data_IF_221220281088
#
_entry.id   IF_221220281088
#
_cell.length_a   1.000
_cell.length_b   1.000
_cell.length_c   1.000
_cell.angle_alpha   90.00
_cell.angle_beta   90.00
_cell.angle_gamma   90.00
#
_symmetry.space_group_name_H-M   'P 1'
#
loop_
_entity.id
_entity.type
_entity.pdbx_description
1 polymer ?
#
# COMPACT_ATOMS: atom_id res chain seq x y z
N UNK A 1 -10.19 20.29 1.47
CA UNK A 1 -9.07 19.23 0.22
C UNK A 1 -9.96 19.70 -1.01
N UNK A 2 -10.97 19.81 -1.19
CA UNK A 2 -11.69 20.22 -3.32
C UNK A 2 -11.44 21.60 -3.10
N UNK A 3 -11.66 22.66 -2.48
CA UNK A 3 -11.27 23.95 -2.85
C UNK A 3 -9.43 23.89 -2.95
N UNK A 4 -8.81 23.49 -3.01
CA UNK A 4 -7.37 23.25 -3.10
C UNK A 4 -7.10 22.34 -4.45
N UNK A 5 -8.08 21.22 -4.78
CA UNK A 5 -7.76 20.65 -5.80
C UNK A 5 -8.60 21.13 -7.24
N UNK A 6 -9.58 22.36 -6.43
CA UNK A 6 -10.02 23.05 -7.77
C UNK A 6 -9.29 24.01 -8.61
N UNK A 7 -8.28 24.80 -6.90
CA UNK A 7 -7.76 25.93 -7.56
C UNK A 7 -6.37 25.18 -8.56
N UNK A 8 -5.97 24.17 -8.11
CA UNK A 8 -4.59 23.66 -9.12
C UNK A 8 -5.40 23.01 -9.84
N UNK A 9 -6.38 22.07 -10.28
CA UNK A 9 -6.53 21.73 -11.54
C UNK A 9 -7.36 23.15 -12.61
N UNK A 10 -7.32 24.37 -12.07
CA UNK A 10 -7.55 25.62 -12.80
C UNK A 10 -6.16 26.12 -13.45
N UNK A 11 -5.22 26.26 -12.06
CA UNK A 11 -3.95 26.57 -12.72
C UNK A 11 -3.48 25.59 -13.94
N UNK A 12 -3.60 24.15 -13.59
CA UNK A 12 -3.28 23.32 -14.79
C UNK A 12 -3.66 23.43 -15.85
N UNK A 13 -4.83 23.95 -16.11
CA UNK A 13 -5.81 24.39 -17.21
C UNK A 13 -5.32 25.87 -18.16
N UNK A 14 -4.63 26.33 -17.15
CA UNK A 14 -4.41 27.50 -17.29
C UNK A 14 -3.19 27.95 -18.39
N UNK A 15 -2.35 27.14 -18.35
CA UNK A 15 -1.05 26.84 -18.63
C UNK A 15 -1.04 25.96 -19.91
N UNK A 16 -0.58 26.29 -21.13
CA UNK A 16 -0.84 25.35 -22.41
C UNK A 16 0.83 24.02 -22.42
N UNK A 17 0.26 22.88 -23.06
CA UNK A 17 0.33 21.90 -23.22
C UNK A 17 1.96 22.41 -23.46
N UNK A 18 2.81 21.49 -22.94
CA UNK A 18 4.50 21.58 -22.82
C UNK A 18 4.96 22.78 -22.33
N UNK A 19 4.64 22.98 -21.70
CA UNK A 19 5.17 24.38 -20.79
C UNK A 19 5.61 24.18 -19.58
N UNK A 20 7.00 24.72 -19.22
CA UNK A 20 7.50 24.55 -17.93
C UNK A 20 6.99 24.39 -16.67
N UNK A 21 5.88 25.53 -16.57
CA UNK A 21 4.58 25.82 -15.54
C UNK A 21 3.53 25.31 -15.89
N UNK A 22 3.36 24.88 -16.58
CA UNK A 22 2.20 23.38 -16.60
C UNK A 22 2.67 22.28 -15.42
N UNK A 23 4.40 21.94 -16.10
CA UNK A 23 4.47 20.40 -15.42
C UNK A 23 4.68 20.95 -14.28
N UNK A 24 5.52 22.00 -13.38
CA UNK A 24 5.03 22.05 -12.34
C UNK A 24 3.89 22.35 -11.44
N UNK A 25 2.60 22.45 -12.29
CA UNK A 25 1.71 22.85 -11.74
C UNK A 25 0.88 21.28 -11.27
N UNK A 26 1.09 20.96 -12.98
CA UNK A 26 0.52 18.94 -12.29
C UNK A 26 1.32 18.58 -11.40
N UNK A 27 2.92 18.88 -11.42
CA UNK A 27 3.74 17.88 -10.19
C UNK A 27 3.03 18.32 -9.00
N UNK A 28 2.48 19.35 -8.21
CA UNK A 28 1.77 19.84 -7.14
C UNK A 28 0.61 19.05 -7.26
N UNK A 29 0.16 19.22 -8.22
CA UNK A 29 -1.76 18.53 -8.42
C UNK A 29 -1.33 17.01 -7.97
N UNK A 30 -0.30 16.11 -8.66
CA UNK A 30 -0.01 14.86 -8.69
C UNK A 30 0.38 14.38 -7.02
N UNK A 31 1.32 15.27 -6.44
CA UNK A 31 1.93 14.96 -5.66
C UNK A 31 0.45 14.92 -3.84
N UNK A 32 -0.76 16.06 -4.20
CA UNK A 32 -1.84 15.96 -3.29
C UNK A 32 -2.91 14.97 -4.06
N UNK A 33 -2.76 14.57 -5.41
CA UNK A 33 -3.67 13.44 -5.80
C UNK A 33 -3.01 12.12 -5.05
N UNK A 34 -1.79 11.99 -5.15
CA UNK A 34 -1.52 10.60 -4.82
C UNK A 34 -1.47 10.34 -3.13
N UNK A 35 -1.50 11.49 -2.46
CA UNK A 35 -2.09 10.93 -1.52
C UNK A 35 -3.19 10.81 -0.85
N UNK A 36 -4.88 11.47 -1.98
CA UNK A 36 -5.88 10.94 -1.38
C UNK A 36 -6.17 9.31 -0.99
N UNK A 37 -7.61 9.39 -0.23
CA UNK A 37 -8.35 8.00 0.30
C UNK A 37 -8.53 7.88 -0.47
N UNK A 38 -8.39 6.14 -0.45
CA UNK A 38 -9.27 5.57 -1.37
C UNK A 38 -8.75 5.53 -3.25
N UNK A 39 -7.57 5.35 -3.37
CA UNK A 39 -7.19 5.25 -4.02
C UNK A 39 -6.95 3.51 -4.53
N UNK A 40 -7.47 3.01 -5.15
CA UNK A 40 -7.49 1.38 -5.61
C UNK A 40 -6.27 0.81 -5.39
N UNK A 41 -6.05 -0.26 -4.48
CA UNK A 41 -4.89 -0.80 -4.45
C UNK A 41 -4.73 -2.26 -5.06
N UNK A 42 -4.18 -2.94 -5.55
CA UNK A 42 -4.45 -4.37 -6.26
C UNK A 42 -2.76 -4.67 -5.43
N UNK A 43 -2.67 -6.32 -4.96
CA UNK A 43 -2.03 -7.46 -4.80
C UNK A 43 -1.42 -7.97 -6.03
N UNK A 44 -1.69 -7.57 -7.32
CA UNK A 44 -1.16 -8.04 -8.40
C UNK A 44 -0.05 -7.42 -8.74
N UNK A 45 1.22 -8.51 -9.32
CA UNK A 45 2.73 -8.22 -9.33
C UNK A 45 2.94 -6.62 -10.11
N UNK A 46 2.02 -6.39 -11.23
CA UNK A 46 1.68 -5.46 -12.16
C UNK A 46 1.54 -3.92 -11.71
N UNK A 47 0.85 -4.13 -10.65
CA UNK A 47 0.04 -2.77 -10.18
C UNK A 47 0.45 -1.75 -9.98
N UNK A 48 1.99 -2.06 -9.65
CA UNK A 48 3.00 -0.64 -9.72
C UNK A 48 2.84 0.33 -10.94
N UNK A 49 3.10 -0.73 -11.98
CA UNK A 49 3.07 -0.61 -13.46
C UNK A 49 2.04 -0.14 -13.83
N UNK A 50 0.69 -0.80 -13.77
CA UNK A 50 -0.53 0.21 -14.17
C UNK A 50 -0.61 1.37 -13.01
N UNK A 51 -0.20 1.50 -11.96
CA UNK A 51 -0.16 2.78 -11.67
C UNK A 51 0.46 3.76 -12.22
N UNK A 52 1.84 3.55 -12.45
CA UNK A 52 2.51 4.42 -13.08
C UNK A 52 1.82 5.01 -14.48
N UNK A 53 1.00 4.36 -15.27
CA UNK A 53 0.72 4.17 -16.34
C UNK A 53 -0.65 5.29 -16.35
N UNK A 54 -1.40 4.81 -15.34
CA UNK A 54 -2.40 5.91 -14.48
C UNK A 54 -2.04 7.27 -14.30
N UNK A 55 -1.24 7.47 -13.80
CA UNK A 55 -0.70 8.73 -13.41
C UNK A 55 -0.14 9.72 -14.97
N UNK A 56 0.46 8.58 -15.60
CA UNK A 56 0.59 9.27 -17.21
C UNK A 56 -0.79 9.32 -18.01
N UNK A 57 -1.30 8.76 -17.62
CA UNK A 57 -2.38 9.14 -18.66
C UNK A 57 -3.35 9.96 -17.84
N UNK A 58 -3.37 10.12 -16.93
CA UNK A 58 -3.50 10.92 -16.10
C UNK A 58 -3.38 12.68 -16.07
N UNK A 59 -2.12 12.71 -16.04
CA UNK A 59 -1.45 13.84 -16.44
C UNK A 59 -1.33 14.61 -17.93
N UNK A 60 -1.95 13.54 -19.17
CA UNK A 60 -2.26 13.70 -20.44
C UNK A 60 -3.71 14.09 -20.50
N UNK A 61 -4.68 13.65 -19.54
CA UNK A 61 -6.45 13.57 -19.74
C UNK A 61 -7.18 14.35 -18.77
N UNK A 62 -6.06 15.10 -17.71
CA UNK A 62 -6.74 16.09 -17.11
C UNK A 62 -7.53 17.06 -17.36
N UNK A 63 -7.21 17.64 -18.77
CA UNK A 63 -8.10 18.49 -19.62
C UNK A 63 -10.01 17.97 -19.61
N UNK A 64 -9.71 16.81 -20.05
CA UNK A 64 -10.97 15.83 -19.99
C UNK A 64 -11.85 15.48 -18.82
N UNK A 65 -11.58 15.86 -17.54
CA UNK A 65 -11.80 15.45 -16.31
C UNK A 65 -13.24 16.37 -15.96
N UNK A 66 -13.95 16.42 -15.52
CA UNK A 66 -15.47 17.16 -15.62
C UNK A 66 -16.17 16.61 -14.05
N UNK A 67 -15.71 17.28 -12.81
CA UNK A 67 -16.49 16.44 -11.79
C UNK A 67 -17.72 16.89 -11.94
N UNK A 68 -18.55 15.79 -11.38
CA UNK A 68 -19.69 15.58 -10.95
C UNK A 68 -20.29 16.56 -9.92
N UNK A 69 -21.37 17.20 -10.22
CA UNK A 69 -21.64 18.12 -9.39
C UNK A 69 -22.34 17.90 -7.65
N UNK A 70 -22.94 16.50 -7.88
CA UNK A 70 -23.31 15.80 -7.51
C UNK A 70 -22.42 15.04 -5.70
N UNK A 71 -21.35 15.21 -6.07
CA UNK A 71 -20.23 14.60 -5.07
C UNK A 71 -18.36 15.30 -5.16
N UNK A 72 -18.15 15.84 -3.69
CA UNK A 72 -17.03 16.35 -3.66
C UNK A 72 -16.01 16.11 -4.57
N UNK A 73 -15.54 16.83 -5.10
CA UNK A 73 -14.76 17.07 -5.87
C UNK A 73 -13.52 15.68 -5.69
N UNK A 74 -12.59 15.63 -4.32
CA UNK A 74 -11.96 15.06 -4.36
C UNK A 74 -12.67 13.23 -4.71
N UNK A 75 -13.53 12.99 -3.95
CA UNK A 75 -14.52 11.46 -4.48
C UNK A 75 -14.70 11.65 -6.38
N UNK A 76 -15.14 12.88 -7.00
CA UNK A 76 -15.34 12.50 -8.06
C UNK A 76 -13.97 12.22 -8.86
N UNK A 77 -12.54 12.79 -8.62
CA UNK A 77 -11.29 12.48 -9.03
C UNK A 77 -10.78 11.50 -8.68
N UNK A 78 -10.86 10.19 -7.39
CA UNK A 78 -10.48 9.09 -6.92
C UNK A 78 -11.49 8.37 -7.52
N UNK A 79 -12.72 8.63 -7.97
CA UNK A 79 -13.53 8.13 -8.77
C UNK A 79 -13.03 7.81 -10.37
N UNK A 80 -12.60 8.74 -11.03
CA UNK A 80 -12.27 8.75 -12.41
C UNK A 80 -10.82 7.89 -12.05
N UNK A 81 -9.77 8.21 -11.72
CA UNK A 81 -8.47 7.66 -11.75
C UNK A 81 -8.99 6.38 -11.02
N UNK A 82 -9.66 5.63 -10.20
CA UNK A 82 -10.03 4.24 -10.06
C UNK A 82 -10.76 3.35 -10.87
N UNK A 83 -11.41 4.04 -11.72
CA UNK A 83 -11.92 3.73 -13.20
C UNK A 83 -11.02 2.97 -14.04
N UNK A 84 -10.00 4.32 -14.71
CA UNK A 84 -9.04 3.56 -15.20
C UNK A 84 -7.61 2.42 -14.80
N UNK A 85 -7.61 2.63 -13.70
CA UNK A 85 -6.30 2.38 -12.76
C UNK A 85 -6.99 0.74 -12.62
N UNK A 86 -8.27 0.38 -12.36
CA UNK A 86 -9.28 -0.81 -12.94
C UNK A 86 -8.92 -1.54 -13.74
N UNK A 87 -8.97 -1.17 -15.18
CA UNK A 87 -8.92 -1.25 -16.34
C UNK A 87 -7.34 -1.94 -16.56
N UNK A 88 -6.75 -1.01 -16.26
CA UNK A 88 -5.06 -0.99 -16.39
C UNK A 88 -4.60 -2.62 -15.91
N UNK A 89 -4.94 -2.33 -14.47
CA UNK A 89 -4.66 -3.90 -13.86
C UNK A 89 -5.24 -4.94 -14.46
N UNK A 90 -6.36 -4.70 -15.06
CA UNK A 90 -7.48 -6.23 -15.84
C UNK A 90 -6.48 -6.44 -17.65
N UNK A 91 -5.87 -5.48 -17.91
CA UNK A 91 -5.33 -5.02 -19.31
C UNK A 91 -3.72 -5.67 -19.41
N UNK A 92 -3.06 -5.64 -17.97
CA UNK A 92 -1.78 -6.13 -17.68
C UNK A 92 -2.00 -7.64 -17.60
N UNK A 93 -3.36 -7.96 -16.88
CA UNK A 93 -3.55 -9.05 -16.10
C UNK A 93 -3.67 -10.44 -17.62
N UNK A 94 -4.48 -9.44 -18.43
CA UNK A 94 -5.06 -10.30 -19.95
C UNK A 94 -3.19 -10.71 -20.58
N UNK A 95 -2.58 -9.48 -20.30
CA UNK A 95 -1.14 -9.54 -21.33
C UNK A 95 -0.42 -10.43 -21.09
N UNK A 96 0.00 -10.64 -19.30
CA UNK A 96 0.90 -11.65 -18.67
C UNK A 96 0.82 -13.06 -19.06
N UNK A 97 0.33 -13.58 -20.09
CA UNK A 97 -0.23 -14.81 -21.09
C UNK A 97 1.09 -14.27 -22.33
N UNK A 98 1.59 -13.46 -22.60
CA UNK A 98 3.03 -13.19 -23.31
C UNK A 98 3.67 -12.00 -23.25
N UNK A 99 3.94 -11.17 -21.83
CA UNK A 99 4.64 -10.21 -22.07
C UNK A 99 6.27 -10.59 -21.30
N UNK A 100 6.97 -10.53 -22.82
CA UNK A 100 8.16 -10.35 -22.39
C UNK A 100 9.10 -8.83 -22.34
N UNK A 101 9.29 -8.26 -21.31
CA UNK A 101 9.86 -6.93 -21.53
C UNK A 101 11.01 -7.00 -22.43
N UNK A 102 11.11 -6.50 -23.32
CA UNK A 102 12.19 -6.13 -24.41
C UNK A 102 13.12 -4.83 -24.26
N UNK A 103 13.78 -4.58 -23.41
CA UNK A 103 14.75 -3.56 -23.21
C UNK A 103 15.79 -2.53 -24.59
N UNK A 104 14.96 -3.38 -26.00
CA UNK A 104 15.65 -2.94 -27.28
C UNK A 104 14.64 -2.44 -27.85
N UNK A 105 13.36 -2.28 -27.22
CA UNK A 105 12.02 -1.91 -27.72
C UNK A 105 12.48 -0.22 -27.43
N UNK A 106 12.01 0.75 -28.69
CA UNK A 106 12.63 2.23 -28.66
C UNK A 106 10.96 2.53 -28.26
N UNK A 107 11.35 4.25 -27.61
CA UNK A 107 10.55 4.66 -26.48
C UNK A 107 10.29 5.53 -26.84
N UNK A 108 10.77 6.07 -28.23
CA UNK A 108 10.66 7.46 -28.92
C UNK A 108 10.83 8.08 -30.55
N UNK A 109 9.91 8.42 -31.07
CA UNK A 109 10.40 8.80 -32.43
C UNK A 109 10.48 10.16 -32.90
N UNK A 110 11.67 10.62 -31.83
CA UNK A 110 12.43 12.17 -32.72
C UNK A 110 13.18 11.53 -33.38
N UNK A 111 13.42 12.05 -34.81
CA UNK A 111 14.59 11.98 -35.65
C UNK A 111 16.22 12.05 -35.44
N UNK A 112 16.31 10.79 -36.07
CA UNK A 112 17.54 10.63 -36.88
C UNK A 112 18.19 9.50 -35.17
N UNK A 113 17.67 9.41 -33.86
CA UNK A 113 18.41 8.68 -33.40
C UNK A 113 17.17 7.58 -32.38
N UNK A 114 17.06 6.03 -33.02
CA UNK A 114 16.19 5.42 -31.69
C UNK A 114 16.95 5.11 -30.56
N UNK A 115 16.61 5.77 -29.67
CA UNK A 115 16.52 5.70 -28.42
C UNK A 115 15.93 4.57 -27.34
N UNK A 116 16.81 3.05 -27.48
CA UNK A 116 16.10 2.29 -26.55
C UNK A 116 16.14 2.69 -25.05
N UNK A 117 15.02 1.61 -24.45
CA UNK A 117 15.24 1.69 -22.80
C UNK A 117 16.48 1.44 -22.37
N UNK A 118 17.58 0.87 -23.11
CA UNK A 118 18.93 0.51 -22.57
C UNK A 118 19.75 1.54 -22.56
N UNK A 119 19.30 2.87 -23.07
CA UNK A 119 20.49 3.94 -23.64
C UNK A 119 20.14 5.14 -22.76
N UNK A 120 18.77 4.61 -21.84
CA UNK A 120 18.63 5.79 -20.72
C UNK A 120 18.78 5.07 -19.34
N UNK A 121 19.38 3.99 -19.72
CA UNK A 121 19.80 3.71 -18.19
C UNK A 121 21.14 4.50 -17.27
N UNK A 122 21.30 5.18 -16.75
CA UNK A 122 22.15 6.01 -16.12
C UNK A 122 23.28 5.53 -15.52
N UNK A 123 24.78 5.49 -15.94
CA UNK A 123 25.77 5.22 -15.54
C UNK A 123 25.88 4.58 -14.22
N UNK A 124 26.65 3.30 -14.03
CA UNK A 124 26.27 2.55 -12.92
C UNK A 124 26.56 3.32 -11.56
N UNK A 125 27.58 4.43 -11.73
CA UNK A 125 27.84 4.88 -10.61
C UNK A 125 26.44 5.79 -9.99
N UNK A 126 25.54 6.46 -11.26
CA UNK A 126 24.64 7.40 -10.47
C UNK A 126 23.31 6.57 -10.19
N UNK A 127 23.58 5.69 -10.31
CA UNK A 127 22.10 4.26 -10.31
C UNK A 127 22.55 3.86 -8.88
N UNK A 128 23.93 3.89 -8.23
CA UNK A 128 23.95 3.38 -6.99
C UNK A 128 23.40 4.50 -5.92
N UNK A 129 23.57 5.85 -5.99
CA UNK A 129 23.51 7.10 -5.15
C UNK A 129 21.47 7.31 -5.14
N UNK A 130 21.12 6.93 -6.63
CA UNK A 130 19.36 7.04 -6.53
C UNK A 130 18.89 6.15 -6.20
N UNK A 131 19.20 4.63 -5.94
CA UNK A 131 19.17 3.65 -5.62
C UNK A 131 18.62 3.36 -4.06
N UNK A 132 19.92 3.57 -3.33
CA UNK A 132 20.69 3.53 -1.97
C UNK A 132 19.45 4.99 -1.64
N UNK A 133 19.28 6.09 -1.79
CA UNK A 133 17.93 7.14 -1.53
C UNK A 133 16.69 6.33 -1.47
N UNK A 134 16.01 5.95 -2.46
CA UNK A 134 14.92 5.00 -2.42
C UNK A 134 14.57 3.81 -1.21
N UNK A 135 15.72 3.47 -1.66
CA UNK A 135 15.75 2.04 -0.37
C UNK A 135 15.58 2.41 1.00
N UNK A 136 16.08 3.82 1.61
CA UNK A 136 16.39 4.75 2.70
C UNK A 136 14.98 4.88 3.10
N UNK A 137 14.15 5.89 1.26
CA UNK A 137 12.99 6.27 1.62
C UNK A 137 11.82 4.75 1.82
N UNK A 138 12.14 3.44 1.16
CA UNK A 138 11.59 2.89 1.20
C UNK A 138 11.54 2.37 2.71
N UNK A 139 12.66 1.89 3.06
CA UNK A 139 13.08 1.60 4.86
C UNK A 139 12.10 2.43 6.02
N UNK A 140 12.13 4.00 5.57
CA UNK A 140 11.37 5.05 6.21
C UNK A 140 9.98 4.63 6.60
N UNK A 141 9.13 4.26 5.24
CA UNK A 141 8.05 4.04 4.89
C UNK A 141 7.63 2.69 5.44
N UNK A 142 8.32 1.72 5.31
CA UNK A 142 7.96 0.66 6.33
C UNK A 142 8.32 0.67 7.79
N UNK A 143 9.27 1.48 7.82
CA UNK A 143 8.89 1.74 10.12
C UNK A 143 8.11 2.44 9.89
N UNK A 144 7.75 3.69 9.63
CA UNK A 144 6.61 4.39 10.07
C UNK A 144 5.13 3.56 9.77
N UNK A 145 4.89 2.93 8.76
CA UNK A 145 3.84 1.68 8.85
C UNK A 145 4.11 0.72 9.90
N UNK A 146 4.98 0.36 9.71
CA UNK A 146 5.69 -0.95 11.43
C UNK A 146 5.09 -0.47 12.57
N UNK A 147 5.55 0.76 12.81
CA UNK A 147 5.20 1.96 14.23
C UNK A 147 3.81 2.18 14.22
N UNK A 148 2.85 3.01 13.24
CA UNK A 148 1.65 2.89 13.16
C UNK A 148 0.50 1.83 13.46
N UNK A 149 0.63 0.56 12.62
CA UNK A 149 -0.08 -0.57 12.40
C UNK A 149 0.37 -1.17 13.73
N UNK A 150 1.59 -1.26 14.12
CA UNK A 150 1.98 -1.59 15.63
C UNK A 150 1.44 -1.18 16.51
N UNK A 151 0.97 0.06 16.99
CA UNK A 151 0.31 0.37 18.11
C UNK A 151 -1.14 0.19 18.04
N UNK A 152 -1.89 0.31 16.91
CA UNK A 152 -3.00 -0.09 16.45
C UNK A 152 -3.34 -1.05 16.65
N UNK A 153 -2.47 -2.37 16.38
CA UNK A 153 -2.54 -3.71 16.99
C UNK A 153 -2.55 -3.88 18.04
N UNK A 154 -1.77 -3.83 18.82
CA UNK A 154 -0.94 -3.50 20.33
C UNK A 154 -2.71 -3.05 20.62
N UNK A 155 -3.40 -1.88 21.16
CA UNK A 155 -4.33 -1.63 20.99
C UNK A 155 -5.65 -2.17 20.96
N UNK A 156 -5.53 -2.78 19.99
CA UNK A 156 -6.58 -3.92 19.85
C UNK A 156 -6.67 -5.40 20.62
N UNK A 157 -5.58 -5.90 20.90
CA UNK A 157 -5.26 -6.90 21.51
C UNK A 157 -5.57 -6.42 23.09
N UNK A 158 -5.04 -4.86 23.33
CA UNK A 158 -5.15 -4.39 24.42
C UNK A 158 -6.93 -4.40 25.04
N UNK A 159 -7.51 -3.85 23.82
CA UNK A 159 -9.07 -3.28 24.28
C UNK A 159 -10.12 -5.07 24.33
N UNK A 160 -9.82 -5.61 23.47
CA UNK A 160 -10.52 -6.89 22.58
C UNK A 160 -12.02 -6.37 22.68
N UNK A 161 -12.30 -4.95 22.36
CA UNK A 161 -13.87 -4.88 22.21
C UNK A 161 -14.86 -5.68 21.80
N UNK A 162 -14.32 -6.80 20.93
CA UNK A 162 -15.52 -7.73 19.95
C UNK A 162 -15.24 -9.28 20.85
N UNK A 163 -14.71 -8.72 21.75
CA UNK A 163 -14.13 -10.59 22.79
C UNK A 163 -13.59 -11.50 21.92
N UNK A 164 -13.00 -11.19 20.19
CA UNK A 164 -12.64 -12.02 19.42
C UNK A 164 -11.44 -12.96 19.93
N UNK A 165 -10.81 -12.55 20.35
CA UNK A 165 -9.30 -12.91 21.49
C UNK A 165 -9.52 -13.26 22.78
N UNK A 166 -10.81 -12.86 23.28
CA UNK A 166 -11.21 -13.98 24.36
C UNK A 166 -12.20 -15.01 23.92
N UNK A 167 -12.70 -15.13 23.21
CA UNK A 167 -13.90 -16.33 22.62
C UNK A 167 -12.66 -17.22 22.36
N UNK A 168 -11.55 -16.92 21.56
CA UNK A 168 -10.58 -18.18 21.31
C UNK A 168 -9.77 -18.53 22.27
N UNK A 169 -10.52 -19.58 23.12
CA UNK A 169 -9.48 -20.28 24.25
C UNK A 169 -9.08 -22.06 24.23
N UNK A 170 -8.31 -22.17 24.96
CA UNK A 170 -7.95 -23.90 25.00
C UNK A 170 -9.08 -24.67 25.45
N UNK A 171 -9.64 -25.53 25.02
CA UNK A 171 -10.52 -26.75 25.39
C UNK A 171 -10.27 -27.29 27.03
N UNK A 172 -9.07 -26.97 27.08
CA UNK A 172 -9.12 -28.10 28.69
C UNK A 172 -8.51 -26.26 29.64
N UNK A 173 -8.76 -25.07 29.36
CA UNK A 173 -8.62 -24.24 30.32
C UNK A 173 -9.23 -22.96 29.55
N UNK A 174 -10.48 -22.19 29.89
CA UNK A 174 -11.29 -20.96 29.44
C UNK A 174 -10.33 -19.90 29.81
N UNK A 175 -9.06 -19.61 31.02
CA UNK A 175 -8.64 -18.82 31.12
C UNK A 175 -7.62 -18.40 30.11
N UNK A 176 -7.01 -19.44 29.74
CA UNK A 176 -6.16 -19.79 28.90
C UNK A 176 -6.49 -19.29 27.23
N UNK A 177 -6.77 -17.86 27.10
CA UNK A 177 -7.57 -17.37 25.98
C UNK A 177 -6.31 -16.92 24.73
N UNK A 178 -6.68 -16.13 23.94
CA UNK A 178 -5.77 -15.76 22.98
C UNK A 178 -5.08 -14.00 23.16
N UNK A 179 -6.17 -13.50 23.62
CA UNK A 179 -5.17 -12.12 24.08
C UNK A 179 -4.22 -12.25 24.96
N UNK A 180 -4.71 -13.42 25.69
CA UNK A 180 -3.95 -13.30 27.02
C UNK A 180 -2.22 -13.81 26.58
N UNK A 181 -2.28 -14.60 25.96
CA UNK A 181 -1.16 -15.17 24.86
C UNK A 181 -0.40 -14.44 24.74
N UNK A 182 -1.29 -13.24 23.21
CA UNK A 182 -0.55 -12.39 23.02
C UNK A 182 0.11 -11.07 23.50
N UNK A 183 -0.20 -11.01 24.87
CA UNK A 183 0.18 -10.24 25.74
C UNK A 183 1.45 -10.76 26.42
N UNK A 184 1.19 -11.99 26.93
CA UNK A 184 2.17 -12.44 27.46
C UNK A 184 3.43 -12.61 25.91
N UNK A 185 3.31 -13.34 25.31
CA UNK A 185 4.23 -13.55 24.09
C UNK A 185 4.93 -12.51 23.51
N UNK A 186 3.46 -11.80 22.69
CA UNK A 186 4.26 -10.48 21.72
C UNK A 186 4.38 -8.91 22.15
N UNK A 187 3.73 -8.64 23.62
CA UNK A 187 3.75 -7.65 23.96
C UNK A 187 4.67 -7.33 25.58
N UNK A 188 5.20 -8.21 26.76
CA UNK A 188 5.60 -8.17 27.69
C UNK A 188 7.35 -8.41 27.33
N UNK A 189 8.18 -7.72 28.09
CA UNK A 189 9.35 -7.22 27.64
C UNK A 189 9.97 -7.71 29.36
N UNK A 190 11.25 -9.08 29.75
CA UNK A 190 11.12 -10.09 28.50
C UNK A 190 9.64 -10.91 27.80
N UNK A 191 9.86 -11.48 26.57
CA UNK A 191 8.87 -12.20 26.01
C UNK A 191 8.76 -13.82 27.06
N UNK A 192 7.29 -13.93 27.49
CA UNK A 192 7.58 -15.14 28.05
C UNK A 192 7.96 -16.29 27.17
N UNK A 193 8.13 -18.06 27.75
CA UNK A 193 8.61 -18.80 27.22
C UNK A 193 6.86 -19.50 26.66
N UNK A 194 6.65 -19.93 26.12
CA UNK A 194 5.26 -20.98 26.23
C UNK A 194 5.29 -22.06 26.61
N UNK A 195 6.73 -22.36 27.50
CA UNK A 195 6.32 -23.71 28.31
C UNK A 195 6.31 -23.13 29.69
N UNK A 196 6.50 -21.70 30.15
CA UNK A 196 6.30 -20.92 31.99
C UNK A 196 4.81 -20.76 31.53
N UNK A 197 3.64 -20.66 30.66
CA UNK A 197 2.69 -20.64 30.37
C UNK A 197 1.90 -21.52 30.31
N UNK A 198 2.48 -22.82 29.69
CA UNK A 198 1.77 -23.47 29.83
C UNK A 198 1.48 -24.19 31.31
N UNK A 199 2.86 -24.08 32.05
CA UNK A 199 2.89 -24.40 33.51
C UNK A 199 1.98 -24.07 34.36
N UNK A 200 1.72 -22.80 34.32
CA UNK A 200 0.94 -21.67 35.07
C UNK A 200 -0.72 -22.25 34.65
N UNK A 201 -1.05 -22.60 33.63
CA UNK A 201 -2.26 -22.70 32.96
C UNK A 201 -3.06 -24.64 33.59
N UNK A 202 -1.60 -25.39 33.57
CA UNK A 202 -2.06 -26.70 33.49
C UNK A 202 -2.23 -27.54 31.87
N UNK A 203 -1.53 -26.84 31.41
CA UNK A 203 -2.02 -27.36 29.76
C UNK A 203 -0.28 -27.93 29.21
N UNK A 204 -0.76 -28.94 28.28
CA UNK A 204 0.34 -29.37 27.67
C UNK A 204 1.11 -28.50 26.59
N UNK A 205 2.46 -28.18 26.64
CA UNK A 205 3.16 -27.68 25.94
C UNK A 205 2.56 -27.98 24.56
N UNK A 206 2.98 -29.25 24.16
CA UNK A 206 2.46 -29.41 22.98
C UNK A 206 1.09 -28.75 22.23
N UNK A 207 0.22 -28.59 23.62
CA UNK A 207 -1.41 -28.15 23.15
C UNK A 207 -1.60 -26.74 22.78
N UNK A 208 -0.77 -26.00 23.86
CA UNK A 208 -0.39 -24.73 24.08
C UNK A 208 0.26 -24.01 22.83
N UNK A 209 1.16 -24.81 22.39
CA UNK A 209 2.29 -24.18 21.22
C UNK A 209 1.21 -24.38 19.93
N UNK A 210 0.61 -25.71 19.55
CA UNK A 210 -0.39 -25.69 18.70
C UNK A 210 -1.74 -25.28 18.62
N UNK A 211 -2.39 -24.63 19.84
CA UNK A 211 -3.59 -23.85 19.61
C UNK A 211 -2.66 -21.88 19.47
N UNK A 212 -1.54 -21.87 19.99
CA UNK A 212 -1.14 -20.40 19.25
C UNK A 212 -0.52 -20.22 17.99
N UNK A 213 0.09 -21.54 17.64
CA UNK A 213 0.18 -21.87 16.05
C UNK A 213 -0.54 -21.62 14.89
N UNK A 214 -1.61 -23.01 14.98
CA UNK A 214 -2.77 -23.16 14.53
C UNK A 214 -4.46 -22.11 14.48
N UNK A 215 -4.32 -21.61 15.85
CA UNK A 215 -5.89 -20.85 15.96
C UNK A 215 -5.25 -19.33 16.31
N UNK A 216 -4.43 -18.97 17.50
CA UNK A 216 -4.22 -17.68 17.77
C UNK A 216 -2.81 -16.84 16.99
N UNK A 217 -2.31 -16.98 16.10
CA UNK A 217 -1.75 -16.83 15.04
C UNK A 217 -2.61 -16.35 13.93
N UNK A 218 -3.11 -17.30 13.21
CA UNK A 218 -4.10 -16.95 12.04
C UNK A 218 -5.07 -15.87 12.32
N UNK A 219 -5.57 -15.91 13.37
CA UNK A 219 -6.64 -14.91 13.67
C UNK A 219 -5.71 -13.49 13.97
N UNK A 220 -4.92 -13.55 14.50
CA UNK A 220 -4.21 -12.13 14.29
C UNK A 220 -4.16 -11.88 13.23
N UNK A 221 -3.38 -12.66 12.29
CA UNK A 221 -3.10 -12.15 11.48
C UNK A 221 -4.69 -11.53 10.29
N UNK A 222 -5.61 -12.32 10.88
CA UNK A 222 -6.58 -11.82 10.29
C UNK A 222 -7.25 -10.57 10.75
N UNK A 223 -7.19 -10.35 12.06
CA UNK A 223 -7.57 -8.93 12.55
C UNK A 223 -6.62 -7.92 11.78
N UNK A 224 -4.77 -8.32 11.91
CA UNK A 224 -4.38 -7.18 11.26
C UNK A 224 -4.47 -7.05 9.56
N UNK A 225 -5.00 -8.06 8.94
CA UNK A 225 -5.37 -7.94 7.40
C UNK A 225 -6.53 -6.64 7.90
N UNK A 226 -7.38 -7.15 8.44
CA UNK A 226 -9.04 -6.33 8.32
C UNK A 226 -8.67 -4.80 9.18
N UNK A 227 -8.12 -4.52 10.08
CA UNK A 227 -7.18 -3.13 10.37
C UNK A 227 -6.66 -2.51 9.36
N UNK A 228 -5.93 -3.04 8.44
CA UNK A 228 -5.23 -2.74 7.43
C UNK A 228 -6.08 -2.06 6.23
N UNK A 229 -7.14 -2.58 6.03
CA UNK A 229 -8.14 -2.10 5.16
C UNK A 229 -9.30 -0.92 5.11
N UNK A 230 -9.49 -1.13 6.78
CA UNK A 230 -9.94 -0.04 7.15
C UNK A 230 -9.28 1.81 7.31
#
# INVERSE_FOLDING_TARGET
MDEQLEKLINEVSRYQKGTVERQKALNNLLIIVQQLPGIYKSYHRDYLEALNQTWEWFCRNLDKFQGTTEESLEKSLVKWINGYLKWRVKDLFIADGNYTISLDKPIGNDGDKEVTGLDMLPDPQFSSITLDLLDIKIAEIQQRNRETWGKRIIQFIEQDENQQLRRCYTRVNTDCHCQLLAKRLLLANPSHKIADIAREFNVSNQTLYSHWKKKCLPLLKEIGVNLRID
#
